data_IF_401273366640
#
_entry.id   IF_401273366640
#
_cell.length_a   1.000
_cell.length_b   1.000
_cell.length_c   1.000
_cell.angle_alpha   90.00
_cell.angle_beta   90.00
_cell.angle_gamma   90.00
#
_symmetry.space_group_name_H-M   'P 1'
#
loop_
_entity.id
_entity.type
_entity.pdbx_description
1 polymer ?
#
# COMPACT_ATOMS: atom_id res chain seq x y z
N UNK A 1 -21.00 28.17 43.53
CA UNK A 1 -19.87 27.78 42.78
C UNK A 1 -20.18 27.33 41.00
N UNK A 2 -19.13 27.78 40.32
CA UNK A 2 -19.46 27.37 39.05
C UNK A 2 -18.34 26.12 38.87
N UNK A 3 -19.11 25.16 38.13
CA UNK A 3 -18.16 24.39 37.04
C UNK A 3 -18.56 24.17 35.78
N UNK A 4 -18.28 25.07 35.13
CA UNK A 4 -17.87 25.23 33.71
C UNK A 4 -16.89 23.92 33.00
N UNK A 5 -17.80 23.99 32.02
CA UNK A 5 -16.83 23.41 30.37
C UNK A 5 -16.86 22.17 30.57
N UNK A 6 -17.61 21.47 29.61
CA UNK A 6 -17.61 20.23 29.04
C UNK A 6 -16.24 20.46 28.43
N UNK A 7 -15.32 18.90 28.48
CA UNK A 7 -14.03 18.83 27.73
C UNK A 7 -14.72 18.73 25.92
N UNK A 8 -14.48 19.47 25.29
CA UNK A 8 -14.38 19.27 24.14
C UNK A 8 -12.61 18.75 23.40
N UNK A 9 -12.32 17.66 23.79
CA UNK A 9 -11.59 16.97 22.87
C UNK A 9 -11.77 16.75 21.88
N UNK A 10 -11.14 17.78 20.45
CA UNK A 10 -11.49 17.84 19.31
C UNK A 10 -9.88 18.06 18.68
N UNK A 11 -9.51 17.47 17.76
CA UNK A 11 -9.64 15.75 17.65
C UNK A 11 -8.03 15.03 18.15
N UNK A 12 -8.17 13.53 18.28
CA UNK A 12 -6.59 13.51 18.51
C UNK A 12 -5.93 13.60 16.89
N UNK A 13 -5.39 14.36 16.92
CA UNK A 13 -4.41 14.55 15.69
C UNK A 13 -3.86 13.36 15.01
N UNK A 14 -4.44 13.01 13.64
CA UNK A 14 -3.95 11.83 13.01
C UNK A 14 -2.32 11.08 13.25
N UNK A 15 -2.78 9.81 13.84
CA UNK A 15 -1.46 9.22 14.53
C UNK A 15 -0.36 9.47 13.33
N UNK A 16 0.95 9.74 13.39
CA UNK A 16 1.96 10.08 12.57
C UNK A 16 2.15 9.00 11.43
N UNK A 17 1.94 7.82 11.96
CA UNK A 17 1.64 6.55 10.83
C UNK A 17 0.72 6.97 10.06
N UNK A 18 -0.82 7.31 10.53
CA UNK A 18 -2.02 7.67 9.41
C UNK A 18 -1.87 7.98 8.75
N UNK A 19 -1.30 9.39 8.64
CA UNK A 19 -0.87 10.45 7.91
C UNK A 19 0.31 10.40 7.04
N UNK A 20 1.59 9.50 7.49
CA UNK A 20 2.47 8.83 6.50
C UNK A 20 1.54 7.39 5.44
N UNK A 21 0.77 7.02 5.97
CA UNK A 21 0.16 5.80 5.28
C UNK A 21 -0.74 6.86 4.20
N UNK A 22 -1.62 7.78 4.11
CA UNK A 22 -2.05 8.61 3.35
C UNK A 22 -1.67 9.51 1.95
N UNK A 23 -0.45 9.83 2.45
CA UNK A 23 0.82 10.24 1.77
C UNK A 23 1.06 9.28 0.84
N UNK A 24 1.74 8.13 1.34
CA UNK A 24 1.99 7.60 0.57
C UNK A 24 1.18 6.60 -0.86
N UNK A 25 -0.34 6.42 0.62
CA UNK A 25 -1.47 5.83 -1.04
C UNK A 25 -1.45 7.33 -1.75
N UNK A 26 -1.27 8.58 -1.38
CA UNK A 26 -1.79 9.10 -2.72
C UNK A 26 -0.90 9.38 -3.82
N UNK A 27 0.37 9.44 -3.51
CA UNK A 27 1.55 8.91 -4.33
C UNK A 27 1.35 7.57 -5.29
N UNK A 28 1.40 6.75 -4.85
CA UNK A 28 0.98 5.66 -5.36
C UNK A 28 -0.31 5.71 -6.59
N UNK A 29 -1.13 6.46 -6.45
CA UNK A 29 -2.37 6.91 -7.10
C UNK A 29 -2.25 8.15 -8.20
N UNK A 30 -1.50 9.11 -7.68
CA UNK A 30 -0.79 9.75 -8.84
C UNK A 30 0.06 9.17 -9.97
N UNK A 31 1.25 8.24 -8.96
CA UNK A 31 1.51 7.49 -9.84
C UNK A 31 1.22 6.57 -11.11
N UNK A 32 0.07 5.93 -11.04
CA UNK A 32 -1.13 5.12 -11.22
C UNK A 32 -1.79 5.35 -12.79
N UNK A 33 -2.17 6.82 -12.22
CA UNK A 33 -2.46 7.83 -12.75
C UNK A 33 -2.13 8.39 -14.19
N UNK A 34 -0.55 8.49 -14.10
CA UNK A 34 -0.18 9.18 -15.09
C UNK A 34 -0.74 7.99 -16.29
N UNK A 35 -0.73 8.76 -17.53
CA UNK A 35 -0.68 8.22 -18.75
C UNK A 35 0.71 7.71 -19.42
N UNK A 36 1.71 8.32 -19.09
CA UNK A 36 2.82 7.55 -19.39
C UNK A 36 3.67 6.95 -18.29
N UNK A 37 2.62 5.43 -17.68
CA UNK A 37 3.19 4.49 -16.97
C UNK A 37 4.50 3.74 -17.39
N UNK A 38 5.58 3.97 -16.79
CA UNK A 38 6.61 3.49 -17.55
C UNK A 38 7.51 2.12 -16.07
N UNK A 39 8.16 1.33 -16.55
CA UNK A 39 8.36 0.39 -15.76
C UNK A 39 9.30 0.70 -14.22
N UNK A 40 9.74 1.88 -14.47
CA UNK A 40 10.61 2.20 -13.15
C UNK A 40 9.32 3.06 -12.62
N UNK A 41 8.38 3.92 -13.19
CA UNK A 41 7.12 4.13 -12.45
C UNK A 41 5.96 3.25 -11.41
N UNK A 42 6.32 2.10 -11.84
CA UNK A 42 5.55 0.89 -11.46
C UNK A 42 6.40 0.17 -10.67
N UNK A 43 7.57 0.30 -10.69
CA UNK A 43 8.90 -0.08 -9.58
C UNK A 43 8.44 0.57 -8.63
N UNK A 44 8.65 2.02 -8.41
CA UNK A 44 8.59 3.07 -7.36
C UNK A 44 7.27 2.66 -6.35
N UNK A 45 6.19 2.91 -7.56
CA UNK A 45 4.88 2.23 -6.66
C UNK A 45 4.89 1.56 -6.06
N UNK A 46 5.52 0.23 -6.73
CA UNK A 46 5.29 -0.67 -5.74
C UNK A 46 6.20 -0.80 -4.49
N UNK A 47 7.04 -0.21 -4.28
CA UNK A 47 8.37 0.46 -3.24
C UNK A 47 7.32 0.95 -2.23
N UNK A 48 6.38 2.27 -2.66
CA UNK A 48 5.26 2.73 -1.96
C UNK A 48 4.32 2.21 -1.20
N UNK A 49 4.00 0.80 -1.87
CA UNK A 49 3.02 0.21 -1.14
C UNK A 49 3.64 -0.55 0.08
N UNK A 50 5.06 -0.61 -0.32
CA UNK A 50 5.62 -1.48 0.67
C UNK A 50 5.69 -0.58 2.20
N UNK A 51 5.64 0.65 1.81
CA UNK A 51 5.89 1.62 2.68
C UNK A 51 4.77 2.36 3.91
N UNK A 52 3.46 1.78 2.76
CA UNK A 52 2.15 1.96 3.63
C UNK A 52 1.92 1.04 4.27
N UNK A 53 2.52 -0.26 4.57
CA UNK A 53 2.58 -1.71 4.86
C UNK A 53 3.76 -1.22 6.50
N UNK A 54 4.33 -1.01 6.02
CA UNK A 54 5.53 -0.47 7.27
C UNK A 54 4.61 0.59 8.40
N UNK A 55 3.90 1.42 8.05
CA UNK A 55 2.97 2.51 8.49
C UNK A 55 1.68 1.70 9.43
N UNK A 56 1.18 0.80 8.46
CA UNK A 56 -0.20 0.29 9.38
C UNK A 56 0.39 -0.76 10.39
N UNK A 57 2.11 -1.35 10.19
CA UNK A 57 2.72 -2.64 10.87
C UNK A 57 2.96 -1.48 12.10
N UNK A 58 3.29 -0.12 12.40
CA UNK A 58 3.49 0.81 12.71
C UNK A 58 2.21 0.94 13.88
N UNK A 59 1.22 1.40 13.54
CA UNK A 59 -0.15 1.37 13.89
C UNK A 59 -0.02 0.30 14.39
N UNK A 60 -0.31 -0.74 13.95
CA UNK A 60 -1.01 -2.18 15.27
C UNK A 60 0.05 -2.14 16.17
N UNK A 61 1.48 -2.11 16.21
CA UNK A 61 2.29 -1.67 16.88
C UNK A 61 1.58 -1.29 18.19
N UNK A 62 1.20 -0.06 17.95
CA UNK A 62 1.19 0.90 18.75
C UNK A 62 -0.57 0.76 19.47
N UNK A 63 -1.01 0.20 18.58
CA UNK A 63 -2.41 -0.25 19.13
C UNK A 63 -2.41 -1.42 20.14
N UNK A 64 -1.28 -2.06 20.03
CA UNK A 64 -0.79 -3.50 20.90
C UNK A 64 -0.86 -3.20 22.59
N UNK A 65 -0.68 -1.78 22.72
CA UNK A 65 -0.17 -1.34 23.94
C UNK A 65 -1.60 -1.91 25.02
N UNK A 66 -2.54 -1.90 24.03
CA UNK A 66 -3.96 -1.85 24.92
C UNK A 66 -4.83 -3.39 24.40
N UNK A 67 -4.06 -4.55 23.68
CA UNK A 67 -5.05 -5.53 23.67
C UNK A 67 -4.40 -6.17 22.53
N UNK A 68 -3.49 -7.44 23.30
CA UNK A 68 -2.22 -7.88 22.22
C UNK A 68 -3.41 -9.22 21.17
N UNK A 69 -4.73 -9.32 21.53
CA UNK A 69 -5.12 -10.70 20.48
C UNK A 69 -5.64 -9.65 18.98
N UNK A 70 -6.64 -8.38 19.44
CA UNK A 70 -6.51 -7.51 18.23
C UNK A 70 -5.72 -7.46 16.97
N UNK A 71 -4.10 -7.38 18.11
CA UNK A 71 -2.79 -7.28 16.59
C UNK A 71 -2.81 -8.30 15.91
N UNK A 72 -2.45 -9.59 16.38
CA UNK A 72 -2.29 -11.13 15.44
C UNK A 72 -3.41 -10.78 14.82
N UNK A 73 -5.01 -10.84 14.89
CA UNK A 73 -5.87 -11.30 14.10
C UNK A 73 -5.55 -9.78 12.73
N UNK A 74 -5.47 -8.45 13.42
CA UNK A 74 -5.47 -7.28 11.87
C UNK A 74 -4.11 -7.75 11.53
N UNK A 75 -2.99 -7.86 11.84
CA UNK A 75 -1.45 -8.52 11.33
C UNK A 75 -1.92 -9.61 10.29
N UNK A 76 -2.76 -10.89 10.55
CA UNK A 76 -3.05 -11.89 9.73
C UNK A 76 -3.86 -11.43 8.62
N UNK A 77 -5.15 -10.39 8.96
CA UNK A 77 -5.96 -9.81 7.62
C UNK A 77 -4.89 -9.11 6.70
N UNK A 78 -3.80 -8.56 7.29
CA UNK A 78 -3.27 -7.39 6.70
C UNK A 78 -2.21 -8.37 5.46
N UNK A 79 -1.34 -8.99 6.27
CA UNK A 79 -0.58 -9.97 5.55
C UNK A 79 -0.82 -10.93 4.42
N UNK A 80 -2.41 -11.26 5.08
CA UNK A 80 -3.56 -12.22 3.68
C UNK A 80 -3.52 -11.52 2.51
N UNK A 81 -4.33 -10.00 2.43
CA UNK A 81 -4.51 -9.40 1.67
C UNK A 81 -3.23 -8.45 0.90
N UNK A 82 -2.01 -8.64 1.24
CA UNK A 82 -0.71 -8.38 0.61
C UNK A 82 -0.40 -9.33 -0.15
N UNK A 83 -0.23 -10.50 0.25
CA UNK A 83 -0.03 -11.45 -0.39
C UNK A 83 -0.79 -11.81 -1.96
N UNK A 84 -2.09 -11.89 -1.34
CA UNK A 84 -3.38 -11.87 -2.54
C UNK A 84 -2.80 -10.70 -3.97
N UNK A 85 -2.89 -9.28 -2.87
CA UNK A 85 -1.92 -8.13 -3.69
C UNK A 85 -0.60 -8.69 -4.12
N UNK A 86 0.25 -9.09 -3.87
CA UNK A 86 1.04 -9.36 -4.83
C UNK A 86 1.55 -10.68 -6.02
N UNK A 87 0.55 -11.30 -5.77
CA UNK A 87 -0.07 -12.71 -6.51
C UNK A 87 -0.23 -11.77 -7.52
N UNK A 88 -1.36 -11.09 -7.69
CA UNK A 88 -2.13 -10.42 -8.61
C UNK A 88 -0.65 -9.67 -9.49
N UNK A 89 0.17 -8.70 -8.31
CA UNK A 89 0.77 -8.26 -9.26
C UNK A 89 1.57 -9.00 -10.18
N UNK A 90 2.02 -10.27 -9.30
CA UNK A 90 3.10 -11.09 -10.52
C UNK A 90 2.67 -11.38 -11.61
N UNK A 91 1.29 -12.15 -11.53
CA UNK A 91 0.17 -12.52 -13.06
C UNK A 91 0.01 -11.17 -13.70
N UNK A 92 0.04 -10.00 -13.30
CA UNK A 92 0.00 -9.18 -13.97
C UNK A 92 1.44 -8.89 -14.94
N UNK A 93 2.28 -9.16 -14.26
CA UNK A 93 3.88 -8.53 -14.76
C UNK A 93 3.90 -10.12 -16.26
N UNK A 94 4.08 -11.13 -15.23
CA UNK A 94 4.29 -12.41 -15.85
C UNK A 94 2.99 -12.22 -17.23
N UNK A 95 2.11 -11.77 -17.29
CA UNK A 95 1.15 -11.59 -18.26
C UNK A 95 1.15 -10.73 -19.53
N UNK A 96 2.34 -10.06 -19.02
CA UNK A 96 2.48 -8.49 -19.68
C UNK A 96 3.97 -9.00 -20.52
N UNK A 97 4.88 -10.28 -19.77
CA UNK A 97 6.02 -10.41 -20.18
C UNK A 97 5.91 -11.85 -21.32
N UNK A 98 4.75 -12.00 -20.87
CA UNK A 98 4.47 -13.59 -22.16
C UNK A 98 3.95 -12.88 -23.77
N UNK A 99 2.87 -11.44 -23.37
CA UNK A 99 2.62 -10.98 -24.56
C UNK A 99 3.78 -10.36 -25.49
N UNK A 100 4.65 -9.54 -24.35
CA UNK A 100 6.36 -8.60 -24.94
C UNK A 100 6.54 -10.00 -25.55
N UNK A 101 7.00 -11.71 -25.20
CA UNK A 101 7.69 -12.05 -25.36
C UNK A 101 6.73 -12.88 -27.10
N UNK A 102 5.28 -12.93 -26.82
CA UNK A 102 4.57 -12.88 -28.16
C UNK A 102 5.06 -11.96 -29.05
N UNK A 103 5.16 -10.71 -29.07
CA UNK A 103 5.92 -9.66 -30.02
C UNK A 103 6.94 -9.60 -30.42
N UNK A 104 8.04 -9.62 -29.78
CA UNK A 104 9.21 -10.05 -29.79
C UNK A 104 9.71 -11.51 -30.90
N UNK A 105 8.48 -12.70 -30.53
CA UNK A 105 8.86 -13.88 -31.40
C UNK A 105 8.10 -13.48 -32.83
N UNK A 106 7.16 -12.54 -33.04
CA UNK A 106 6.78 -11.95 -34.20
C UNK A 106 7.63 -10.85 -35.03
N UNK A 107 8.46 -10.39 -34.54
CA UNK A 107 9.29 -9.34 -34.90
C UNK A 107 10.99 -10.02 -35.25
N UNK A 108 10.95 -11.63 -34.98
CA UNK A 108 12.14 -12.29 -36.57
C UNK A 108 12.04 -12.21 -37.86
N UNK A 109 12.88 -11.75 -38.70
CA UNK A 109 13.20 -11.66 -39.79
C UNK A 109 13.20 -12.84 -40.20
N UNK A 110 12.66 -13.95 -40.87
CA UNK A 110 13.13 -15.01 -41.72
C UNK A 110 14.19 -14.57 -42.89
N UNK A 111 15.46 -14.48 -42.09
CA UNK A 111 16.50 -15.02 -43.35
C UNK A 111 16.69 -16.43 -43.10
#
# INVERSE_FOLDING_TARGET
>A
MACHTRSNSLPSRSHSYVLKAEEELNQIRARVASPSLTYEIMLDALKAVGRVYECIGGLLCMSSNKSGLSYSEHRRWVDQELEESVKLLVLYCCSSRDNLDKLNQMSCPRF
#
